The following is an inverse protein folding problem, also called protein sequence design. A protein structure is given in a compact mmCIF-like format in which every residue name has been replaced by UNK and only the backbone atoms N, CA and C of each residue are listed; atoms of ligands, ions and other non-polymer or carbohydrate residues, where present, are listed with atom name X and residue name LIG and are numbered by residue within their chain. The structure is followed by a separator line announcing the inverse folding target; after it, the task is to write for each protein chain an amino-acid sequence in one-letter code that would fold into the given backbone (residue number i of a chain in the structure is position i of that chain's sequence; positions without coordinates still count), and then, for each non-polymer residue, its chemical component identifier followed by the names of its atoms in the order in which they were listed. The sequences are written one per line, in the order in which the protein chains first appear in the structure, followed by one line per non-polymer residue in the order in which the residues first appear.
data_IF_515407169688
#
_entry.id   IF_515407169688
#
_cell.length_a   1.000
_cell.length_b   1.000
_cell.length_c   1.000
_cell.angle_alpha   90.00
_cell.angle_beta   90.00
_cell.angle_gamma   90.00
#
_symmetry.space_group_name_H-M   'P 1'
#
loop_
_entity.id
_entity.type
_entity.pdbx_description
1 polymer ?
#
# COMPACT_ATOMS: atom_id res chain seq x y z
N UNK A 1 19.05 17.44 -0.78
CA UNK A 1 18.53 16.30 -1.90
C UNK A 1 18.96 16.62 -3.43
N UNK A 2 18.96 18.03 -3.96
CA UNK A 2 19.74 18.28 -5.26
C UNK A 2 21.51 17.65 -5.42
N UNK A 3 21.86 17.42 -4.84
CA UNK A 3 23.25 16.90 -5.12
C UNK A 3 23.53 15.38 -4.28
N UNK A 4 21.92 15.27 -4.02
CA UNK A 4 22.03 13.60 -3.37
C UNK A 4 21.29 12.40 -4.51
N UNK A 5 22.43 10.93 -4.92
CA UNK A 5 21.43 10.37 -6.01
C UNK A 5 20.23 9.90 -5.14
N UNK A 6 19.33 9.69 -5.58
CA UNK A 6 18.02 8.88 -5.61
C UNK A 6 18.22 7.70 -6.23
N UNK A 7 17.30 6.46 -5.74
CA UNK A 7 17.26 5.19 -6.48
C UNK A 7 15.57 4.99 -6.17
N UNK A 8 14.87 4.51 -6.69
CA UNK A 8 13.23 4.38 -7.20
C UNK A 8 12.95 2.55 -7.12
N UNK A 9 12.14 2.32 -5.56
CA UNK A 9 12.15 1.11 -5.35
C UNK A 9 10.80 0.53 -5.89
N UNK A 10 10.36 0.25 -7.55
CA UNK A 10 9.24 -0.15 -7.89
C UNK A 10 9.19 -1.98 -7.62
N UNK A 11 8.00 -2.21 -8.18
CA UNK A 11 7.68 -3.44 -8.00
C UNK A 11 5.98 -3.60 -7.84
N UNK A 12 5.64 -4.75 -8.23
CA UNK A 12 4.18 -5.19 -8.13
C UNK A 12 3.44 -5.31 -6.52
N UNK A 13 2.39 -4.94 -6.65
CA UNK A 13 1.74 -4.67 -5.04
C UNK A 13 1.72 -5.78 -4.62
N UNK A 14 2.18 -5.93 -3.60
CA UNK A 14 2.61 -7.06 -1.85
C UNK A 14 3.61 -7.61 -2.28
N UNK A 15 4.77 -7.22 -3.23
CA UNK A 15 6.20 -7.70 -3.45
C UNK A 15 7.12 -7.14 -2.38
N UNK A 16 6.57 -6.74 -1.24
CA UNK A 16 7.30 -6.51 -0.43
C UNK A 16 8.56 -5.33 -0.02
N UNK A 17 8.23 -4.08 -1.08
CA UNK A 17 8.91 -3.26 -0.62
C UNK A 17 9.00 -2.33 0.25
N UNK A 18 8.48 -2.42 1.35
CA UNK A 18 8.15 -1.27 2.45
C UNK A 18 8.87 -2.10 3.61
N UNK A 19 8.46 -3.67 3.15
CA UNK A 19 9.39 -4.48 3.98
C UNK A 19 10.91 -4.27 3.60
N UNK A 20 11.36 -4.60 2.33
CA UNK A 20 12.95 -3.63 2.25
C UNK A 20 13.12 -2.46 2.49
N UNK A 21 12.23 -2.12 2.27
CA UNK A 21 12.54 -0.25 2.88
C UNK A 21 13.06 -0.20 4.21
N UNK A 22 12.54 -0.39 5.32
CA UNK A 22 12.48 -0.74 6.59
C UNK A 22 13.38 -1.23 6.87
N UNK A 23 14.17 -2.07 6.34
CA UNK A 23 15.81 -2.99 6.78
C UNK A 23 16.99 -1.95 5.97
N UNK A 24 16.47 -1.11 5.18
CA UNK A 24 17.85 -0.04 5.01
C UNK A 24 17.73 1.29 5.28
N UNK A 25 18.87 1.68 6.63
CA UNK A 25 19.34 2.64 6.97
C UNK A 25 19.24 3.98 5.84
N UNK A 26 19.30 4.00 4.72
CA UNK A 26 19.15 4.99 4.19
C UNK A 26 17.64 5.09 2.99
N UNK A 27 16.89 4.40 3.11
CA UNK A 27 15.52 4.51 2.68
C UNK A 27 14.40 5.63 3.77
N UNK A 28 13.56 6.05 2.72
CA UNK A 28 12.46 6.55 2.83
C UNK A 28 11.18 6.05 2.66
N UNK A 29 10.34 5.70 3.77
CA UNK A 29 9.00 4.99 3.58
C UNK A 29 8.08 6.11 3.52
N UNK A 30 7.58 6.51 2.31
CA UNK A 30 6.75 7.53 1.87
C UNK A 30 5.28 7.07 2.31
N UNK A 31 4.97 5.97 1.72
CA UNK A 31 3.77 5.64 2.03
C UNK A 31 3.63 5.36 4.06
N UNK A 32 4.68 5.00 5.00
CA UNK A 32 4.84 5.11 6.05
C UNK A 32 4.51 6.42 6.22
N UNK A 33 4.92 7.47 6.25
CA UNK A 33 4.72 9.27 6.27
C UNK A 33 3.40 9.64 5.92
N UNK A 34 2.97 9.00 4.57
CA UNK A 34 1.71 9.37 4.40
C UNK A 34 0.50 8.74 5.18
N UNK A 35 0.72 7.82 6.45
CA UNK A 35 -0.06 6.92 6.51
C UNK A 35 -1.10 6.21 6.00
N UNK A 36 -0.37 5.93 4.97
CA UNK A 36 -1.25 5.36 3.25
C UNK A 36 -0.18 4.41 2.70
N UNK A 37 -1.57 3.61 1.94
CA UNK A 37 -0.35 2.12 1.02
C UNK A 37 -0.42 2.62 0.00
N UNK A 38 -0.48 3.83 -1.14
CA UNK A 38 -0.93 4.29 -2.03
C UNK A 38 -1.85 3.24 -3.10
N UNK A 39 -2.37 2.30 -2.52
CA UNK A 39 -3.71 2.14 -3.00
C UNK A 39 -4.97 1.88 -3.17
N UNK A 40 -6.57 1.37 -3.62
CA UNK A 40 -7.62 1.90 -2.87
C UNK A 40 -7.62 1.15 -1.37
N UNK A 41 -7.10 0.05 -1.34
CA UNK A 41 -6.98 -0.09 -0.34
C UNK A 41 -6.18 0.51 0.97
N UNK A 42 -5.19 1.25 0.87
CA UNK A 42 -4.12 1.90 1.25
C UNK A 42 -4.64 2.85 2.57
N UNK A 43 -5.64 3.15 3.25
CA UNK A 43 -5.97 3.70 3.96
C UNK A 43 -5.81 3.05 5.10
N UNK A 44 -5.02 3.60 6.18
CA UNK A 44 -4.45 2.79 7.64
C UNK A 44 -5.72 3.01 8.89
N UNK A 45 -5.46 3.04 10.05
CA UNK A 45 -7.09 2.71 10.70
C UNK A 45 -6.83 4.42 11.41
N UNK A 46 -5.78 5.01 10.90
CA UNK A 46 -6.02 6.58 11.67
C UNK A 46 -5.83 7.54 10.16
N UNK A 47 -6.53 8.83 10.23
CA UNK A 47 -6.63 9.31 9.27
C UNK A 47 -4.99 9.77 8.59
N UNK A 48 -4.80 10.18 7.29
CA UNK A 48 -3.71 10.95 6.95
C UNK A 48 -3.74 11.76 7.33
N UNK A 49 -1.69 12.51 7.97
CA UNK A 49 -1.54 13.58 8.35
C UNK A 49 -1.72 14.73 7.24
N UNK A 50 -1.92 15.86 7.57
CA UNK A 50 -2.54 17.21 6.84
C UNK A 50 -0.74 17.25 5.61
N UNK A 51 -1.39 17.84 4.93
CA UNK A 51 -0.10 17.94 3.65
C UNK A 51 1.27 18.33 4.50
N UNK A 52 1.25 19.77 5.08
CA UNK A 52 2.12 19.99 5.85
C UNK A 52 3.15 19.26 6.95
N UNK A 53 1.73 18.37 7.20
CA UNK A 53 2.80 17.74 8.77
C UNK A 53 3.52 16.40 7.76
N UNK A 54 2.97 16.01 7.09
CA UNK A 54 3.93 14.97 5.60
C UNK A 54 5.21 15.46 5.23
N UNK A 55 4.95 16.78 4.55
CA UNK A 55 6.56 17.67 4.09
C UNK A 55 7.05 18.04 5.23
N UNK A 56 6.86 18.03 6.06
CA UNK A 56 7.73 18.70 7.46
C UNK A 56 8.35 17.14 8.22
N UNK A 57 7.97 16.56 8.15
CA UNK A 57 8.35 15.00 8.47
C UNK A 57 9.50 14.26 7.52
N UNK A 58 8.89 14.02 6.05
CA UNK A 58 9.97 13.87 4.81
C UNK A 58 11.10 14.80 5.37
N UNK A 59 11.18 16.43 5.26
CA UNK A 59 12.38 16.86 5.60
C UNK A 59 12.81 16.42 6.87
N UNK A 60 12.29 16.12 8.30
CA UNK A 60 13.18 15.55 9.23
C UNK A 60 13.70 14.43 8.65
N UNK A 61 13.55 13.20 8.16
CA UNK A 61 13.97 12.20 7.39
C UNK A 61 15.17 12.46 6.92
N UNK A 62 14.61 13.38 5.69
CA UNK A 62 16.07 13.83 4.64
C UNK A 62 17.06 14.35 5.41
N UNK A 63 16.71 15.29 6.40
CA UNK A 63 17.96 15.55 7.31
C UNK A 63 18.28 14.34 8.06
N UNK A 64 17.73 13.53 8.76
CA UNK A 64 18.61 13.00 9.58
C UNK A 64 19.56 11.47 8.82
N UNK A 65 19.15 11.30 7.85
CA UNK A 65 19.79 10.83 6.97
C UNK A 65 20.76 11.22 5.73
N UNK A 66 21.36 12.56 6.01
CA UNK A 66 22.17 13.25 5.51
C UNK A 66 23.38 12.87 4.92
N UNK A 67 23.78 12.19 5.79
CA UNK A 67 25.14 11.27 6.36
C UNK A 67 25.19 10.61 4.93
N UNK A 68 24.27 9.80 4.21
CA UNK A 68 24.40 8.85 3.31
C UNK A 68 24.15 9.24 1.99
N UNK A 69 25.03 9.18 0.74
CA UNK A 69 24.78 9.65 -0.24
C UNK A 69 24.03 9.54 -1.30
N UNK A 70 22.74 8.39 -1.00
CA UNK A 70 22.03 7.51 -1.52
C UNK A 70 21.09 7.63 -0.87
N UNK A 71 19.64 7.84 -1.40
CA UNK A 71 18.34 8.28 -0.55
C UNK A 71 17.74 6.68 -1.51
N UNK A 72 16.67 5.75 -0.64
CA UNK A 72 16.07 5.05 -1.51
C UNK A 72 14.71 5.26 -1.36
N UNK A 73 13.62 5.41 -2.14
CA UNK A 73 12.19 5.39 -2.08
C UNK A 73 11.29 4.53 -2.78
N UNK A 74 10.46 4.45 -2.19
CA UNK A 74 8.95 3.69 -3.17
C UNK A 74 8.75 4.56 -4.68
N UNK A 75 8.40 3.41 -5.69
CA UNK A 75 8.31 4.19 -6.87
C UNK A 75 6.09 4.78 -6.40
N UNK A 76 6.62 5.84 -6.05
CA UNK A 76 5.40 6.60 -5.50
C UNK A 76 4.25 7.48 -7.01
N UNK A 77 3.32 7.26 -7.31
CA UNK A 77 2.88 8.15 -8.30
C UNK A 77 3.09 9.63 -7.66
N UNK A 78 1.96 10.79 -8.48
CA UNK A 78 1.65 11.74 -8.07
C UNK A 78 1.23 12.59 -6.51
N UNK A 79 0.73 11.04 -6.08
CA UNK A 79 -0.22 11.49 -4.60
C UNK A 79 -0.13 9.79 -4.18
N UNK A 80 -0.12 10.39 -2.82
CA UNK A 80 -0.44 8.52 -2.04
C UNK A 80 -1.42 9.27 -0.92
N UNK A 81 -2.72 8.25 -1.56
CA UNK A 81 -3.83 9.13 -1.09
C UNK A 81 -4.91 10.46 -1.17
N UNK A 82 -4.50 10.98 -0.35
CA UNK A 82 -4.87 12.68 -0.07
C UNK A 82 -3.52 13.28 -0.17
N UNK A 83 -2.32 12.72 0.30
CA UNK A 83 -1.41 13.63 -0.32
C UNK A 83 -0.22 13.62 -1.80
N UNK A 84 -0.16 14.72 -1.49
CA UNK A 84 0.29 15.51 -3.18
C UNK A 84 2.07 15.19 -2.60
N UNK A 85 2.67 14.81 -3.74
CA UNK A 85 4.20 14.38 -3.42
C UNK A 85 4.68 15.76 -3.92
N UNK A 86 5.90 16.30 -3.05
CA UNK A 86 6.75 17.39 -3.37
C UNK A 86 6.80 17.79 -4.75
N UNK A 87 7.19 18.25 -5.88
CA UNK A 87 7.63 18.52 -7.25
C UNK A 87 9.52 18.14 -7.08
N UNK A 88 9.93 18.89 -6.61
CA UNK A 88 11.34 18.12 -5.98
C UNK A 88 11.70 16.93 -5.61
N UNK A 89 10.95 16.33 -5.02
CA UNK A 89 10.89 14.52 -5.05
C UNK A 89 10.34 13.91 -6.57
N UNK A 90 9.25 14.39 -6.55
CA UNK A 90 8.96 13.94 -8.61
C UNK A 90 9.74 14.20 -9.90
N UNK A 91 9.79 15.38 -9.96
CA UNK A 91 11.46 15.61 -11.03
C UNK A 91 12.91 14.72 -10.77
N UNK A 92 13.09 14.19 -9.03
CA UNK A 92 14.31 13.93 -8.69
C UNK A 92 14.03 12.15 -9.39
N UNK A 93 12.73 11.87 -8.79
CA UNK A 93 12.16 10.79 -8.97
C UNK A 93 12.10 10.31 -10.33
N UNK A 94 11.59 11.00 -11.13
CA UNK A 94 11.76 10.53 -12.68
C UNK A 94 13.33 10.87 -13.21
N UNK A 95 14.07 11.36 -12.94
CA UNK A 95 15.07 11.05 -13.54
C UNK A 95 16.08 10.20 -12.94
N UNK A 96 15.63 9.47 -12.05
CA UNK A 96 16.29 8.23 -11.06
C UNK A 96 16.52 6.89 -11.60
N UNK A 97 17.12 5.89 -11.08
CA UNK A 97 17.62 4.92 -11.63
C UNK A 97 16.40 4.23 -10.68
N UNK A 98 15.59 2.99 -11.90
CA UNK A 98 14.72 2.58 -10.92
C UNK A 98 15.30 0.43 -10.71
N UNK A 99 15.19 0.43 -9.34
CA UNK A 99 15.09 -1.10 -9.24
C UNK A 99 13.77 -1.88 -9.06
N UNK A 100 13.92 -2.85 -9.34
CA UNK A 100 12.26 -3.76 -9.27
C UNK A 100 12.66 -4.91 -8.60
N UNK A 101 12.01 -4.76 -7.50
CA UNK A 101 11.38 -6.00 -6.65
C UNK A 101 10.77 -6.74 -7.23
N UNK A 102 11.09 -8.13 -7.45
CA UNK A 102 9.98 -9.25 -7.85
C UNK A 102 9.82 -10.07 -6.87
N UNK A 103 8.31 -11.03 -6.86
CA UNK A 103 8.56 -11.62 -5.57
C UNK A 103 6.86 -12.47 -6.17
N UNK A 104 7.31 -14.02 -6.11
CA UNK A 104 6.36 -15.11 -6.85
C UNK A 104 5.01 -14.44 -6.25
N UNK A 105 4.42 -14.95 -7.30
CA UNK A 105 2.48 -14.73 -6.75
C UNK A 105 2.29 -15.64 -5.38
N UNK A 106 2.93 -16.41 -4.82
CA UNK A 106 2.58 -16.89 -3.64
C UNK A 106 3.24 -16.37 -2.54
N UNK A 107 4.57 -15.43 -2.36
CA UNK A 107 4.97 -14.58 -1.46
C UNK A 107 4.00 -13.39 -1.56
N UNK A 108 4.37 -12.73 -2.63
CA UNK A 108 2.64 -11.70 -2.67
C UNK A 108 1.34 -11.95 -1.89
N UNK A 109 0.80 -12.81 -1.88
CA UNK A 109 -0.33 -13.82 -1.60
C UNK A 109 -0.18 -13.69 0.26
N UNK A 110 0.95 -13.86 0.51
CA UNK A 110 1.36 -13.96 1.69
C UNK A 110 1.47 -12.64 2.69
N UNK A 111 2.48 -11.86 2.22
CA UNK A 111 2.79 -10.38 2.80
C UNK A 111 1.21 -9.79 2.49
N UNK A 112 0.00 -9.97 1.70
CA UNK A 112 -0.54 -9.43 1.31
C UNK A 112 -2.15 -9.52 2.30
N UNK A 113 -2.23 -11.22 2.57
CA UNK A 113 -2.69 -11.86 3.92
C UNK A 113 -2.10 -10.98 5.28
N UNK A 114 -0.99 -11.32 4.97
CA UNK A 114 -0.68 -10.32 6.60
C UNK A 114 -0.75 -8.97 6.62
N UNK A 115 -0.15 -8.36 5.32
CA UNK A 115 -0.26 -6.48 5.50
C UNK A 115 -1.92 -6.23 6.03
N UNK A 116 -3.04 -6.91 5.04
CA UNK A 116 -4.22 -6.57 4.88
C UNK A 116 -5.48 -6.95 5.70
N UNK A 117 -5.04 -8.01 6.06
CA UNK A 117 -6.20 -8.81 6.29
C UNK A 117 -5.53 -9.09 8.08
N UNK A 118 -4.76 -9.70 8.60
CA UNK A 118 -4.11 -9.93 9.75
C UNK A 118 -3.95 -8.50 10.93
N UNK A 119 -2.67 -7.88 9.87
CA UNK A 119 -2.16 -6.77 10.70
C UNK A 119 -3.11 -5.53 11.00
N UNK A 120 -4.33 -5.56 9.90
CA UNK A 120 -5.40 -4.82 9.66
C UNK A 120 -6.92 -4.86 10.65
N UNK A 121 -6.85 -6.41 10.73
CA UNK A 121 -8.08 -6.33 11.92
C UNK A 121 -7.31 -6.27 13.38
N UNK A 122 -6.31 -6.54 13.18
CA UNK A 122 -4.97 -6.32 14.93
C UNK A 122 -5.77 -5.00 15.07
N UNK A 123 -5.06 -3.90 14.32
CA UNK A 123 -4.88 -2.67 14.31
C UNK A 123 -6.17 -2.22 14.80
N UNK A 124 -7.42 -2.20 13.81
CA UNK A 124 -8.81 -2.04 14.29
C UNK A 124 -9.37 -2.29 15.37
N UNK A 125 -9.01 -3.49 15.83
CA UNK A 125 -9.78 -4.17 17.40
C UNK A 125 -8.90 -3.37 18.57
N UNK A 126 -7.61 -3.09 18.21
CA UNK A 126 -6.50 -2.37 19.33
C UNK A 126 -6.85 -0.96 19.34
N UNK A 127 -7.39 -0.52 18.29
CA UNK A 127 -8.11 0.92 18.27
C UNK A 127 -9.62 0.83 18.52
N UNK A 128 -10.60 0.11 18.47
CA UNK A 128 -11.81 0.24 18.71
C UNK A 128 -12.63 -0.63 19.51
N UNK A 129 -11.79 -1.98 20.10
CA UNK A 129 -12.53 -2.54 21.01
C UNK A 129 -13.67 -3.86 20.03
N UNK A 130 -14.61 -3.51 20.87
CA UNK A 130 -15.65 -4.02 20.30
C UNK A 130 -16.21 -4.00 18.98
N UNK A 131 -16.11 -2.46 18.49
CA UNK A 131 -16.66 -2.56 17.34
C UNK A 131 -15.74 -2.35 15.94
N UNK A 132 -14.50 -2.57 16.45
CA UNK A 132 -12.95 -3.16 15.41
C UNK A 132 -13.28 -3.92 14.86
N UNK A 133 -13.94 -4.94 14.53
CA UNK A 133 -14.48 -6.06 13.41
C UNK A 133 -15.35 -5.44 12.32
N UNK A 134 -16.25 -4.68 13.10
CA UNK A 134 -17.68 -3.90 11.79
C UNK A 134 -16.58 -3.37 11.38
N UNK A 135 -15.75 -2.22 11.79
CA UNK A 135 -15.10 -0.98 10.87
C UNK A 135 -14.19 -1.46 10.10
N UNK A 136 -13.44 -2.42 10.65
CA UNK A 136 -12.18 -4.01 10.05
C UNK A 136 -13.51 -3.90 8.66
N UNK A 137 -14.67 -4.59 8.48
CA UNK A 137 -14.95 -5.00 7.87
C UNK A 137 -15.76 -3.94 6.29
N UNK A 138 -15.93 -2.56 7.33
CA UNK A 138 -16.73 -1.38 6.41
C UNK A 138 -15.57 -0.88 5.45
N UNK A 139 -14.03 -1.13 6.26
CA UNK A 139 -12.96 -0.62 5.50
C UNK A 139 -12.81 -1.73 4.32
N UNK A 140 -13.05 -2.75 4.36
CA UNK A 140 -12.53 -3.81 3.17
C UNK A 140 -13.95 -4.00 1.71
N UNK A 141 -15.26 -3.54 2.50
CA UNK A 141 -16.13 -2.76 1.47
C UNK A 141 -16.32 -1.49 1.02
N UNK A 142 -16.02 -1.01 1.61
CA UNK A 142 -15.60 0.69 1.06
C UNK A 142 -14.34 0.64 0.15
N UNK A 143 -13.25 0.14 0.47
CA UNK A 143 -11.92 -0.16 0.08
C UNK A 143 -12.40 -0.61 -1.82
N UNK A 144 -13.24 -2.04 -1.77
CA UNK A 144 -13.69 -2.63 -3.29
C UNK A 144 -14.29 -1.84 -3.45
N UNK A 145 -15.74 -1.06 -2.60
CA UNK A 145 -16.23 0.07 -3.92
C UNK A 145 -15.70 1.31 -4.32
N UNK A 146 -15.10 0.95 -3.99
CA UNK A 146 -13.66 2.66 -4.63
C UNK A 146 -13.42 2.06 -6.25
N UNK A 147 -13.20 0.98 -5.94
CA UNK A 147 -12.66 0.42 -7.36
C UNK A 147 -13.86 -0.37 -8.26
N UNK A 148 -14.72 -0.60 -7.73
CA UNK A 148 -15.90 -0.99 -9.07
C UNK A 148 -15.70 -0.74 -10.56
N UNK A 149 -16.24 0.85 -10.27
CA UNK A 149 -15.65 0.96 -12.10
C UNK A 149 -14.96 0.65 -12.89
N UNK A 150 -13.46 0.29 -12.37
CA UNK A 150 -12.41 -0.33 -12.69
C UNK A 150 -12.52 -2.04 -13.38
N UNK A 151 -13.26 -2.41 -12.18
CA UNK A 151 -13.15 -3.85 -12.07
C UNK A 151 -14.15 -4.26 -12.78
N UNK A 152 -15.31 -3.09 -13.33
CA UNK A 152 -16.34 -3.83 -14.05
C UNK A 152 -17.80 -4.42 -13.05
N UNK A 153 -19.18 -4.64 -13.67
CA UNK A 153 -20.20 -5.14 -12.67
C UNK A 153 -20.04 -6.78 -11.98
N UNK A 154 -19.66 -7.64 -13.42
CA UNK A 154 -19.74 -8.91 -13.03
C UNK A 154 -18.75 -8.68 -11.82
N UNK A 155 -17.61 -9.08 -12.25
CA UNK A 155 -16.10 -8.80 -11.13
C UNK A 155 -16.13 -8.14 -10.06
N UNK A 156 -16.85 -7.31 -9.81
CA UNK A 156 -17.18 -6.41 -9.11
C UNK A 156 -18.01 -7.59 -7.74
N UNK A 157 -19.20 -8.12 -8.36
CA UNK A 157 -20.55 -8.61 -7.79
C UNK A 157 -19.49 -9.94 -7.38
N UNK A 158 -18.52 -10.51 -8.35
CA UNK A 158 -18.04 -11.98 -7.56
C UNK A 158 -16.92 -11.57 -6.10
N UNK A 159 -16.31 -10.86 -6.17
CA UNK A 159 -15.40 -10.36 -5.38
C UNK A 159 -16.12 -9.74 -4.09
N UNK A 160 -17.23 -9.33 -4.36
CA UNK A 160 -18.06 -8.63 -3.23
C UNK A 160 -18.35 -9.90 -2.58
N UNK A 161 -18.90 -11.09 -3.41
CA UNK A 161 -19.81 -12.26 -3.01
C UNK A 161 -18.45 -12.95 -1.77
N UNK A 162 -17.26 -12.65 -2.64
CA UNK A 162 -15.90 -13.54 -1.68
C UNK A 162 -15.70 -13.23 -0.64
N UNK A 163 -15.46 -11.51 -0.54
CA UNK A 163 -15.01 -10.63 0.39
C UNK A 163 -16.22 -10.85 1.70
N UNK A 164 -17.73 -11.14 1.24
CA UNK A 164 -18.66 -11.07 2.25
C UNK A 164 -18.43 -12.41 3.19
N UNK A 165 -18.14 -13.61 2.33
CA UNK A 165 -18.05 -15.41 2.74
C UNK A 165 -16.94 -14.84 3.85
N UNK A 166 -15.55 -14.38 3.09
CA UNK A 166 -14.21 -14.03 4.16
C UNK A 166 -14.53 -13.59 4.96
N UNK A 167 -15.53 -11.96 5.66
CA UNK A 167 -15.28 -11.43 6.74
C UNK A 167 -16.31 -12.32 7.49
N UNK A 168 -17.43 -13.15 7.22
CA UNK A 168 -18.31 -14.05 7.97
C UNK A 168 -17.40 -15.28 8.71
N UNK A 169 -16.41 -15.86 8.04
CA UNK A 169 -15.75 -16.87 8.38
C UNK A 169 -14.77 -16.30 9.19
N UNK A 170 -14.05 -14.80 8.97
CA UNK A 170 -13.07 -14.81 9.91
C UNK A 170 -13.36 -14.48 11.41
N UNK A 171 -15.04 -13.51 11.19
CA UNK A 171 -15.68 -13.47 12.61
C UNK A 171 -16.53 -14.82 13.32
N UNK A 172 -16.39 -15.53 12.65
CA UNK A 172 -17.42 -17.03 13.34
C UNK A 172 -16.24 -17.73 13.68
N UNK A 173 -14.98 -17.32 13.22
CA UNK A 173 -14.17 -19.61 13.17
C UNK A 173 -12.79 -18.53 12.99
N UNK A 174 -12.43 -17.55 13.14
CA UNK A 174 -10.97 -16.70 12.81
C UNK A 174 -10.55 -17.59 11.35
N UNK A 175 -11.37 -17.70 10.28
CA UNK A 175 -10.58 -18.84 9.17
C UNK A 175 -10.44 -17.53 8.43
N UNK A 176 -9.57 -17.74 7.51
CA UNK A 176 -8.52 -16.37 7.11
C UNK A 176 -8.64 -17.03 5.16
N UNK A 177 -8.80 -18.05 4.99
CA UNK A 177 -8.18 -18.68 3.66
C UNK A 177 -9.28 -18.44 2.68
N UNK A 178 -10.29 -17.47 2.98
CA UNK A 178 -11.58 -17.13 2.12
C UNK A 178 -11.14 -15.93 1.43
N UNK A 179 -10.20 -15.37 2.42
CA UNK A 179 -9.35 -13.71 1.53
C UNK A 179 -8.28 -14.25 0.38
N UNK A 180 -7.59 -15.33 0.52
CA UNK A 180 -6.81 -15.58 -0.54
C UNK A 180 -7.15 -15.51 -1.99
N UNK A 181 -8.48 -16.54 -2.30
CA UNK A 181 -8.98 -16.01 -3.85
C UNK A 181 -9.44 -15.04 -4.37
N UNK A 182 -9.98 -13.97 -3.39
CA UNK A 182 -10.01 -12.45 -3.54
C UNK A 182 -8.58 -11.82 -3.51
N UNK A 183 -7.70 -11.83 -2.53
CA UNK A 183 -6.37 -11.15 -2.93
C UNK A 183 -5.73 -11.47 -4.01
N UNK A 184 -6.33 -12.84 -4.96
CA UNK A 184 -5.41 -13.63 -5.55
C UNK A 184 -5.56 -12.41 -6.99
N UNK A 185 -7.28 -12.59 -6.81
CA UNK A 185 -7.58 -11.62 -8.41
C UNK A 185 -7.76 -10.63 -8.06
N UNK A 186 -8.03 -9.52 -6.86
CA UNK A 186 -7.37 -8.21 -6.70
C UNK A 186 -5.73 -7.75 -7.48
N UNK A 187 -4.88 -9.10 -6.75
CA UNK A 187 -3.24 -8.79 -7.39
C UNK A 187 -3.46 -9.17 -8.92
N UNK A 188 -4.00 -10.19 -9.40
CA UNK A 188 -3.63 -10.54 -11.27
C UNK A 188 -4.56 -9.89 -11.51
N UNK A 189 -5.76 -9.62 -11.22
CA UNK A 189 -7.10 -9.01 -12.41
C UNK A 189 -6.75 -7.63 -12.29
N UNK A 190 -6.50 -7.16 -10.95
CA UNK A 190 -6.49 -5.41 -10.78
C UNK A 190 -5.24 -4.85 -10.80
N UNK A 191 -4.22 -5.44 -10.03
CA UNK A 191 -3.06 -4.27 -9.62
C UNK A 191 -2.18 -4.80 -10.65
N UNK A 192 -1.88 -5.83 -10.99
CA UNK A 192 -0.70 -6.28 -12.24
C UNK A 192 -1.09 -6.02 -13.36
N UNK A 193 -2.16 -5.49 -13.95
CA UNK A 193 -2.56 -4.64 -15.52
C UNK A 193 -2.40 -3.12 -15.35
N UNK A 194 -2.71 -2.82 -14.15
CA UNK A 194 -2.54 -1.10 -14.02
C UNK A 194 -0.92 -1.27 -13.44
N UNK A 195 0.13 -2.21 -13.00
CA UNK A 195 1.09 -1.93 -12.80
C UNK A 195 2.05 -1.58 -13.98
N UNK A 196 1.44 -2.91 -14.83
CA UNK A 196 2.48 -3.04 -16.70
C UNK A 196 1.99 -1.51 -17.24
N UNK A 197 1.04 -1.47 -16.84
CA UNK A 197 0.62 0.31 -17.66
C UNK A 197 1.37 1.14 -17.34
N UNK A 198 1.77 1.40 -16.01
CA UNK A 198 2.64 2.52 -15.31
C UNK A 198 3.60 2.19 -16.40
N UNK A 199 4.23 1.10 -15.86
CA UNK A 199 5.79 1.02 -16.95
C UNK A 199 5.93 0.70 -17.93
N UNK A 200 5.36 0.79 -18.74
CA UNK A 200 5.02 1.17 -20.50
C UNK A 200 5.20 2.04 -20.67
N UNK A 201 4.77 3.25 -19.55
CA UNK A 201 4.80 4.59 -20.36
C UNK A 201 5.85 5.51 -19.64
#
# INVERSE_FOLDING_TARGET
INEKKLLVLGGQTGCGKTLLLNELDNSIDLEGLANHRGSAFGNDVTPQPRQIDFENQLTVELIKKEIYNVFIIEDEGNNIGMIHMPDAIKIKARQSDIIILNASLEERLSISLKSYVIDMAQKFRALHGDFGFELYSNYWLNSLSKIQKRLGGDRYKILLKQLNLALINHQKNEDLNDYLPLIESLLVDYYDPMYKYQIEQ
#
